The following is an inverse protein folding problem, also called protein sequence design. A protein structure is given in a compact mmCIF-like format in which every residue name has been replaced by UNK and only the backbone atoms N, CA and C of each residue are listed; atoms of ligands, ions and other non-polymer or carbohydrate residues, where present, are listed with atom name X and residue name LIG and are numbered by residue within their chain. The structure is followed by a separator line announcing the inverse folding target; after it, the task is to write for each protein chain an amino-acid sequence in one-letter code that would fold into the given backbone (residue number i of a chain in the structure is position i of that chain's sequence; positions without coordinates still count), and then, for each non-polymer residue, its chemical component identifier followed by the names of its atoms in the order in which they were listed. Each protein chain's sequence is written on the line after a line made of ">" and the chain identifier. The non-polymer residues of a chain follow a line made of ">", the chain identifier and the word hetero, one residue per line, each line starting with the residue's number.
data_IF_593601429828
#
_entry.id   IF_593601429828
#
_cell.length_a   1.000
_cell.length_b   1.000
_cell.length_c   1.000
_cell.angle_alpha   90.00
_cell.angle_beta   90.00
_cell.angle_gamma   90.00
#
_symmetry.space_group_name_H-M   'P 1'
#
loop_
_entity.id
_entity.type
_entity.pdbx_description
1 polymer ?
#
# COMPACT_ATOMS: atom_id res chain seq x y z
N UNK A 1 -21.76 -55.13 -50.68
CA UNK A 1 -21.65 -53.90 -50.00
C UNK A 1 -22.30 -53.77 -49.13
N UNK A 2 -23.57 -54.49 -48.50
CA UNK A 2 -24.84 -54.76 -47.74
C UNK A 2 -24.14 -55.30 -46.48
N UNK A 3 -23.30 -56.11 -46.14
CA UNK A 3 -22.87 -56.68 -44.72
C UNK A 3 -21.86 -55.81 -43.79
N UNK A 4 -21.31 -54.59 -44.61
CA UNK A 4 -20.45 -53.74 -43.66
C UNK A 4 -21.38 -52.83 -42.68
N UNK A 5 -22.85 -52.68 -43.43
CA UNK A 5 -23.59 -51.18 -42.67
C UNK A 5 -24.09 -52.28 -41.53
N UNK A 6 -24.41 -53.68 -41.08
CA UNK A 6 -24.81 -54.24 -40.31
C UNK A 6 -24.30 -54.58 -38.38
N UNK A 7 -22.97 -54.32 -38.99
CA UNK A 7 -21.69 -54.31 -37.89
C UNK A 7 -21.44 -53.11 -37.12
N UNK A 8 -21.45 -51.61 -37.75
CA UNK A 8 -21.33 -50.84 -37.08
C UNK A 8 -22.48 -50.10 -36.36
N UNK A 9 -23.60 -50.84 -36.07
CA UNK A 9 -24.89 -50.65 -35.47
C UNK A 9 -24.89 -51.41 -34.08
N UNK A 10 -23.99 -52.58 -33.73
CA UNK A 10 -24.00 -52.98 -32.43
C UNK A 10 -23.45 -52.23 -31.42
N UNK A 11 -22.63 -50.88 -31.79
CA UNK A 11 -21.62 -50.74 -30.21
C UNK A 11 -22.03 -49.23 -30.13
N UNK A 12 -23.06 -48.72 -30.15
CA UNK A 12 -23.27 -47.85 -29.33
C UNK A 12 -24.46 -47.75 -27.88
N UNK A 13 -23.44 -46.90 -27.07
CA UNK A 13 -23.88 -47.20 -25.60
C UNK A 13 -25.31 -46.83 -25.04
N UNK A 14 -26.23 -47.64 -24.52
CA UNK A 14 -27.50 -47.06 -24.56
C UNK A 14 -27.66 -45.41 -24.15
N UNK A 15 -28.41 -44.75 -24.89
CA UNK A 15 -28.69 -43.24 -24.30
C UNK A 15 -29.45 -43.44 -22.97
N UNK A 16 -29.15 -42.61 -21.69
CA UNK A 16 -29.20 -42.54 -20.74
C UNK A 16 -30.69 -41.93 -20.77
N UNK A 17 -31.71 -43.03 -19.60
CA UNK A 17 -33.25 -42.38 -19.78
C UNK A 17 -33.46 -40.89 -19.21
N UNK A 18 -34.01 -40.24 -20.03
CA UNK A 18 -34.00 -38.71 -19.54
C UNK A 18 -34.52 -38.39 -18.45
N UNK A 19 -34.90 -39.31 -17.71
CA UNK A 19 -35.24 -39.16 -15.94
C UNK A 19 -34.10 -39.43 -15.00
N UNK A 20 -33.23 -39.70 -15.46
CA UNK A 20 -32.19 -40.34 -14.70
C UNK A 20 -30.73 -38.98 -14.36
N UNK A 21 -30.82 -38.74 -16.15
CA UNK A 21 -30.02 -37.41 -16.40
C UNK A 21 -30.51 -36.08 -15.50
N UNK A 22 -31.89 -36.03 -15.68
CA UNK A 22 -32.93 -34.79 -14.72
C UNK A 22 -32.35 -35.25 -13.41
N UNK A 23 -32.56 -36.63 -12.68
CA UNK A 23 -32.19 -36.71 -11.27
C UNK A 23 -30.45 -36.75 -10.69
N UNK A 24 -29.76 -37.13 -11.35
CA UNK A 24 -28.68 -36.24 -11.29
C UNK A 24 -28.03 -35.35 -11.28
N UNK A 25 -28.12 -34.32 -12.53
CA UNK A 25 -28.42 -33.13 -12.10
C UNK A 25 -28.94 -32.11 -11.03
N UNK A 26 -30.32 -32.60 -10.47
CA UNK A 26 -31.06 -32.11 -9.41
C UNK A 26 -30.21 -32.35 -8.18
N UNK A 27 -29.47 -33.50 -8.05
CA UNK A 27 -28.79 -34.02 -6.94
C UNK A 27 -27.35 -32.98 -7.04
N UNK A 28 -26.98 -33.11 -7.97
CA UNK A 28 -25.42 -32.00 -8.26
C UNK A 28 -26.17 -30.79 -7.87
N UNK A 29 -26.54 -30.22 -8.40
CA UNK A 29 -27.26 -28.93 -8.10
C UNK A 29 -27.73 -28.74 -6.45
N UNK A 30 -28.15 -29.57 -6.01
CA UNK A 30 -28.45 -29.11 -4.41
C UNK A 30 -27.33 -29.38 -3.52
N UNK A 31 -26.23 -30.28 -4.59
CA UNK A 31 -24.71 -30.29 -3.60
C UNK A 31 -24.34 -28.67 -3.77
N UNK A 32 -23.87 -28.13 -4.93
CA UNK A 32 -23.22 -27.09 -5.29
C UNK A 32 -24.23 -26.06 -4.45
N UNK A 33 -25.15 -26.23 -4.39
CA UNK A 33 -26.22 -24.70 -3.18
C UNK A 33 -25.62 -24.89 -1.84
N UNK A 34 -25.88 -26.67 -1.47
CA UNK A 34 -25.41 -26.55 -0.26
C UNK A 34 -23.96 -26.15 -0.03
N UNK A 35 -22.81 -26.48 -0.52
CA UNK A 35 -21.60 -25.68 -0.77
C UNK A 35 -21.44 -24.18 -0.65
N UNK A 36 -22.33 -24.11 -1.24
CA UNK A 36 -21.88 -22.25 -1.87
C UNK A 36 -22.82 -21.52 -0.17
N UNK A 37 -23.79 -22.39 0.41
CA UNK A 37 -24.38 -21.33 1.75
C UNK A 37 -23.48 -21.46 2.44
N UNK A 38 -22.34 -22.44 2.70
CA UNK A 38 -21.23 -22.66 3.91
C UNK A 38 -20.16 -21.95 3.75
N UNK A 39 -19.83 -21.53 2.24
CA UNK A 39 -19.03 -20.91 1.95
C UNK A 39 -19.55 -19.12 2.05
N UNK A 40 -20.37 -19.01 2.23
CA UNK A 40 -21.76 -17.61 2.36
C UNK A 40 -21.19 -17.55 3.44
N UNK A 41 -22.07 -18.70 4.32
CA UNK A 41 -22.10 -18.13 6.24
C UNK A 41 -20.72 -18.13 6.56
N UNK A 42 -19.64 -18.75 6.23
CA UNK A 42 -18.34 -18.33 6.74
C UNK A 42 -18.09 -17.35 6.04
N UNK A 43 -17.98 -16.83 4.85
CA UNK A 43 -17.59 -15.19 4.86
C UNK A 43 -18.14 -14.06 5.48
N UNK A 44 -19.40 -14.15 5.89
CA UNK A 44 -20.56 -13.92 6.64
C UNK A 44 -19.53 -13.30 8.11
N UNK A 45 -19.49 -14.76 8.67
CA UNK A 45 -18.76 -14.73 10.05
C UNK A 45 -17.00 -14.22 9.78
N UNK A 46 -16.38 -14.15 9.29
CA UNK A 46 -15.50 -13.48 9.07
C UNK A 46 -15.37 -11.96 8.68
N UNK A 47 -16.43 -11.41 7.96
CA UNK A 47 -16.87 -10.44 7.43
C UNK A 47 -17.29 -9.52 9.16
N UNK A 48 -18.03 -10.10 9.82
CA UNK A 48 -18.48 -9.35 11.31
C UNK A 48 -17.28 -9.83 12.39
N UNK A 49 -16.49 -10.86 12.14
CA UNK A 49 -15.42 -10.35 12.94
C UNK A 49 -14.69 -8.99 12.55
N UNK A 50 -14.56 -9.25 11.39
CA UNK A 50 -13.22 -7.63 10.73
C UNK A 50 -13.92 -6.14 11.07
N UNK A 51 -15.50 -6.62 11.08
CA UNK A 51 -16.12 -5.02 11.29
C UNK A 51 -16.42 -4.52 12.97
N UNK A 52 -16.33 -6.04 13.81
CA UNK A 52 -16.16 -5.65 15.05
C UNK A 52 -14.56 -4.92 15.30
N UNK A 53 -13.64 -5.53 14.48
CA UNK A 53 -12.11 -5.43 14.52
C UNK A 53 -11.89 -3.55 14.52
N UNK A 54 -13.04 -3.05 13.27
CA UNK A 54 -12.79 -1.81 12.89
C UNK A 54 -13.15 -0.56 13.74
N UNK A 55 -14.45 -1.48 14.68
CA UNK A 55 -15.47 -0.67 15.75
C UNK A 55 -14.42 -0.44 16.82
N UNK A 56 -13.86 -1.47 16.99
CA UNK A 56 -13.00 -1.49 18.44
C UNK A 56 -11.49 -0.65 17.56
N UNK A 57 -10.86 -0.30 17.07
CA UNK A 57 -9.92 0.47 16.71
C UNK A 57 -10.08 2.33 16.52
N UNK A 58 -11.63 2.05 16.11
CA UNK A 58 -12.03 3.26 15.54
C UNK A 58 -12.59 4.17 16.86
N UNK A 59 -12.74 3.21 17.86
CA UNK A 59 -13.07 3.34 19.41
C UNK A 59 -11.80 3.91 20.01
N UNK A 60 -10.36 3.18 19.93
CA UNK A 60 -9.71 3.41 20.44
C UNK A 60 -9.12 5.29 19.85
N UNK A 61 -8.81 5.14 18.97
CA UNK A 61 -8.61 5.90 18.23
C UNK A 61 -9.26 7.24 18.22
N UNK A 62 -10.94 6.98 18.60
CA UNK A 62 -11.15 8.14 18.99
C UNK A 62 -11.03 8.40 20.43
N UNK A 63 -10.88 7.23 21.65
CA UNK A 63 -10.22 7.91 22.39
C UNK A 63 -9.02 8.34 22.77
N UNK A 64 -8.01 8.43 21.75
CA UNK A 64 -6.69 8.88 21.71
C UNK A 64 -6.63 10.01 21.40
N UNK A 65 -7.62 10.50 20.16
CA UNK A 65 -7.96 11.67 19.70
C UNK A 65 -8.69 12.74 20.78
N UNK A 66 -9.30 11.64 21.71
CA UNK A 66 -9.86 13.08 22.68
C UNK A 66 -8.80 13.25 23.85
N UNK A 67 -7.87 12.41 24.31
CA UNK A 67 -6.82 12.44 24.74
C UNK A 67 -5.66 13.72 24.60
N UNK A 68 -5.65 13.67 22.80
CA UNK A 68 -5.05 14.34 22.52
C UNK A 68 -5.39 16.23 22.01
N UNK A 69 -6.58 15.83 21.40
CA UNK A 69 -7.44 17.59 21.88
C UNK A 69 -6.96 18.24 23.22
N UNK A 70 -6.97 17.47 24.13
CA UNK A 70 -6.78 18.31 25.27
C UNK A 70 -5.52 18.61 26.11
N UNK A 71 -4.55 18.48 25.36
CA UNK A 71 -3.26 19.05 25.43
C UNK A 71 -2.36 19.53 24.75
N UNK A 72 -2.02 20.54 24.40
CA UNK A 72 -0.65 20.87 23.61
C UNK A 72 0.27 19.82 23.13
N UNK A 73 0.96 19.34 21.96
CA UNK A 73 0.78 18.54 21.00
C UNK A 73 2.28 18.18 22.06
N UNK A 74 2.20 17.58 23.00
CA UNK A 74 3.31 17.04 23.88
C UNK A 74 3.76 15.77 22.92
N UNK A 75 5.57 16.19 22.22
CA UNK A 75 6.22 15.46 21.70
C UNK A 75 6.12 13.92 22.13
N UNK A 76 6.26 12.60 21.95
CA UNK A 76 6.13 11.34 22.30
C UNK A 76 7.79 11.31 23.40
N UNK A 77 7.34 11.87 24.26
CA UNK A 77 8.82 11.93 25.14
C UNK A 77 9.17 10.40 25.52
N UNK A 78 9.98 10.12 26.22
CA UNK A 78 10.60 9.00 26.64
C UNK A 78 9.65 8.10 27.78
N UNK A 79 8.86 9.77 28.97
CA UNK A 79 8.13 9.35 29.85
C UNK A 79 7.09 8.80 29.10
N UNK A 80 6.39 9.10 28.13
CA UNK A 80 5.19 8.51 27.50
C UNK A 80 5.29 7.29 26.74
N UNK A 81 6.20 6.89 26.64
CA UNK A 81 7.06 5.53 26.21
C UNK A 81 7.15 5.05 27.40
N UNK A 82 7.70 5.22 28.19
CA UNK A 82 7.81 4.31 29.45
C UNK A 82 6.37 3.97 30.31
N UNK A 83 5.42 4.75 29.98
CA UNK A 83 4.05 4.60 30.65
C UNK A 83 2.94 3.96 29.84
N UNK A 84 3.84 3.59 28.65
CA UNK A 84 2.96 2.49 27.64
C UNK A 84 2.53 1.44 28.02
N UNK A 85 1.62 0.44 27.85
CA UNK A 85 2.00 -0.87 28.58
C UNK A 85 2.67 -1.97 27.43
N UNK A 86 3.63 -2.30 28.54
CA UNK A 86 4.67 -3.30 27.72
C UNK A 86 5.07 -3.97 26.24
N UNK A 87 3.95 -4.31 25.92
CA UNK A 87 3.48 -4.53 24.72
C UNK A 87 3.50 -3.43 23.25
N UNK A 88 3.68 -2.53 23.96
CA UNK A 88 3.66 -1.10 23.00
C UNK A 88 5.04 -0.84 23.09
N UNK A 89 5.74 -0.48 24.32
CA UNK A 89 7.27 -0.36 24.51
C UNK A 89 8.34 -1.42 23.81
N UNK A 90 7.91 -3.34 23.49
CA UNK A 90 8.21 -3.83 22.94
C UNK A 90 8.31 -3.91 21.55
N UNK A 91 7.01 -3.34 20.81
CA UNK A 91 6.78 -2.81 20.07
C UNK A 91 7.61 -1.96 18.78
N UNK A 92 7.62 -0.34 19.86
CA UNK A 92 8.78 0.30 19.44
C UNK A 92 9.90 0.19 19.86
N UNK A 93 10.32 -0.59 20.51
CA UNK A 93 11.83 -0.82 21.30
C UNK A 93 12.09 -1.96 19.32
N UNK A 94 11.44 -2.36 19.23
CA UNK A 94 11.91 -3.36 17.87
C UNK A 94 11.58 -2.48 16.22
N UNK A 95 10.94 -0.94 16.28
CA UNK A 95 11.08 -0.92 14.88
C UNK A 95 11.93 -0.10 14.79
N UNK A 96 13.01 -0.19 13.71
CA UNK A 96 14.09 0.83 13.60
C UNK A 96 13.72 1.99 13.14
N UNK A 97 13.75 3.03 13.83
CA UNK A 97 13.98 4.28 13.07
C UNK A 97 14.77 4.99 11.86
N UNK A 98 14.03 4.57 10.79
CA UNK A 98 15.10 4.46 9.39
C UNK A 98 14.79 6.91 9.10
N UNK A 99 14.29 7.13 9.87
CA UNK A 99 14.12 8.75 9.81
C UNK A 99 13.38 9.52 10.87
N UNK A 100 14.45 10.52 11.53
CA UNK A 100 13.96 11.52 12.28
C UNK A 100 14.36 12.81 12.26
N UNK A 101 12.78 13.14 11.88
CA UNK A 101 13.63 15.00 11.40
C UNK A 101 13.71 16.08 12.58
N UNK A 102 14.27 16.48 12.10
CA UNK A 102 15.16 18.00 12.98
C UNK A 102 13.97 18.40 12.95
N UNK A 103 13.72 19.06 14.92
CA UNK A 103 13.10 20.43 15.63
C UNK A 103 12.90 21.42 14.62
N UNK A 104 11.73 22.10 15.00
CA UNK A 104 11.33 23.08 14.35
C UNK A 104 11.27 23.07 12.57
N UNK A 105 11.85 23.62 11.70
CA UNK A 105 11.58 24.52 10.30
C UNK A 105 11.32 22.67 9.39
N UNK A 106 12.31 21.63 9.88
CA UNK A 106 11.54 20.28 9.30
C UNK A 106 10.81 19.88 9.76
N UNK A 107 10.42 20.06 10.75
CA UNK A 107 8.85 18.93 11.50
C UNK A 107 8.35 19.43 11.08
N UNK A 108 8.34 20.33 11.21
CA UNK A 108 6.67 22.15 10.63
C UNK A 108 6.56 21.92 8.77
N UNK A 109 7.39 21.92 8.30
CA UNK A 109 7.32 21.76 6.44
C UNK A 109 6.77 19.79 6.67
N UNK A 110 7.45 18.57 7.19
CA UNK A 110 6.86 17.54 7.04
C UNK A 110 5.11 17.19 7.75
N UNK A 111 5.04 18.76 8.75
CA UNK A 111 3.52 18.38 9.11
C UNK A 111 2.95 19.25 8.20
N UNK A 112 3.03 20.08 7.46
CA UNK A 112 2.16 20.58 6.42
C UNK A 112 1.52 20.10 5.70
N UNK A 113 -0.28 20.72 5.75
CA UNK A 113 -1.37 19.90 5.15
C UNK A 113 -1.32 21.09 3.68
N UNK A 114 -0.69 21.80 3.70
CA UNK A 114 -1.15 23.24 2.80
C UNK A 114 -1.04 22.37 1.53
N UNK A 115 -1.58 22.81 0.23
CA UNK A 115 -1.22 22.52 -1.07
C UNK A 115 -0.12 22.83 -1.80
N UNK A 116 0.78 23.79 -0.72
CA UNK A 116 1.60 25.08 -1.65
C UNK A 116 2.40 24.96 -0.30
N UNK A 117 3.48 24.73 -0.32
CA UNK A 117 4.65 24.66 0.73
C UNK A 117 6.33 25.70 0.60
N UNK A 118 6.51 26.28 0.76
CA UNK A 118 8.18 26.91 0.51
C UNK A 118 8.57 26.34 1.42
N UNK A 119 9.78 25.60 1.46
CA UNK A 119 10.62 25.40 2.94
C UNK A 119 12.27 25.90 2.00
N UNK A 120 12.39 27.33 2.96
CA UNK A 120 13.89 28.09 2.71
C UNK A 120 14.49 27.91 3.83
N UNK A 121 16.17 28.12 3.34
CA UNK A 121 16.63 27.84 4.30
C UNK A 121 18.17 27.35 4.19
N UNK A 122 19.38 27.61 4.94
CA UNK A 122 20.64 28.00 4.50
C UNK A 122 20.93 26.52 3.86
N UNK A 123 22.26 25.93 4.01
CA UNK A 123 22.73 24.71 3.65
C UNK A 123 22.81 23.88 4.78
N UNK A 124 22.41 22.62 5.05
CA UNK A 124 22.43 21.55 6.17
C UNK A 124 21.29 21.85 6.70
N UNK A 125 20.69 22.72 6.53
CA UNK A 125 18.92 22.43 6.89
C UNK A 125 18.05 21.13 6.98
N UNK A 126 18.28 20.23 5.99
CA UNK A 126 17.79 19.05 6.08
C UNK A 126 16.55 19.28 5.04
N UNK A 127 16.66 20.16 4.06
CA UNK A 127 15.54 20.27 3.04
C UNK A 127 15.61 19.19 1.61
N UNK A 128 16.61 18.36 1.30
CA UNK A 128 16.75 17.67 1.20
C UNK A 128 16.01 16.02 1.39
N UNK A 129 16.39 16.10 2.52
CA UNK A 129 16.18 14.73 3.25
C UNK A 129 14.48 15.02 3.42
N UNK A 130 13.72 16.31 4.12
CA UNK A 130 12.74 16.35 4.09
C UNK A 130 11.96 16.11 2.74
N UNK A 131 12.25 16.59 1.67
CA UNK A 131 11.61 16.44 0.32
C UNK A 131 11.89 15.11 0.04
N UNK A 132 12.56 14.09 0.72
CA UNK A 132 13.07 12.64 -0.17
C UNK A 132 11.55 12.28 1.31
N UNK A 133 11.57 12.20 2.64
CA UNK A 133 10.87 11.71 3.06
C UNK A 133 9.70 11.89 2.98
N UNK A 134 8.74 13.37 2.32
CA UNK A 134 7.82 13.74 2.48
C UNK A 134 6.47 12.65 1.69
N UNK A 135 6.93 12.44 0.05
CA UNK A 135 6.10 11.44 -0.70
C UNK A 135 6.23 10.04 -0.18
N UNK A 136 6.75 9.65 1.03
CA UNK A 136 7.13 8.33 1.27
C UNK A 136 5.40 8.21 2.19
N UNK A 137 4.92 9.12 2.67
CA UNK A 137 3.88 9.21 3.61
C UNK A 137 2.67 8.41 2.70
N UNK A 138 2.82 8.74 1.34
CA UNK A 138 1.75 8.19 1.04
C UNK A 138 1.67 6.85 -0.28
N UNK A 139 3.29 6.52 -0.15
CA UNK A 139 3.66 4.90 -0.78
C UNK A 139 2.48 4.10 -0.73
N UNK A 140 1.76 4.01 0.33
CA UNK A 140 0.80 2.86 0.52
C UNK A 140 -0.22 2.93 -0.31
N UNK A 141 -0.80 3.97 -0.94
CA UNK A 141 -1.62 4.06 -2.36
C UNK A 141 -1.37 4.19 -3.44
N UNK A 142 -1.79 3.14 -4.23
CA UNK A 142 -1.50 2.63 -5.38
C UNK A 142 -1.21 3.44 -6.53
N UNK A 143 -2.18 4.52 -6.39
CA UNK A 143 -2.36 5.66 -7.15
C UNK A 143 -1.15 7.10 -6.99
N UNK A 144 -0.80 6.87 -6.11
CA UNK A 144 0.09 8.14 -5.65
C UNK A 144 1.33 8.28 -6.53
N UNK A 145 1.59 8.99 -6.82
CA UNK A 145 2.64 9.87 -7.89
C UNK A 145 3.28 10.79 -7.67
N UNK A 146 4.69 10.77 -7.37
CA UNK A 146 5.46 12.15 -6.94
C UNK A 146 6.46 12.29 -7.84
N UNK A 147 7.20 13.38 -8.27
CA UNK A 147 7.93 14.21 -8.61
C UNK A 147 8.65 15.03 -8.13
N UNK A 148 10.23 14.47 -7.86
CA UNK A 148 11.47 15.47 -7.56
C UNK A 148 11.97 15.83 -8.22
N UNK A 149 12.21 17.03 -8.32
CA UNK A 149 13.09 17.90 -9.88
C UNK A 149 14.40 18.63 -8.62
N UNK A 150 14.99 18.60 -9.64
CA UNK A 150 16.58 19.57 -9.13
C UNK A 150 16.52 20.30 -10.51
N UNK A 151 17.80 20.88 -10.21
CA UNK A 151 17.89 22.04 -11.00
C UNK A 151 18.95 21.26 -12.27
N UNK A 152 20.05 20.60 -11.95
CA UNK A 152 20.87 20.28 -12.69
C UNK A 152 20.92 18.51 -12.16
N UNK A 153 21.37 17.63 -13.08
CA UNK A 153 22.03 16.52 -12.90
C UNK A 153 22.93 15.78 -11.93
N UNK A 154 23.60 16.78 -11.57
CA UNK A 154 24.55 16.29 -10.28
C UNK A 154 23.84 16.66 -9.30
N UNK A 155 23.15 17.48 -8.88
CA UNK A 155 22.58 17.64 -7.34
C UNK A 155 21.03 16.74 -7.64
N UNK A 156 21.02 16.11 -8.80
CA UNK A 156 19.73 15.46 -8.69
C UNK A 156 20.55 13.58 -8.21
N UNK A 157 21.88 13.60 -8.82
CA UNK A 157 22.66 12.12 -8.29
C UNK A 157 22.50 11.70 -7.24
N UNK A 158 22.67 13.13 -6.52
CA UNK A 158 23.15 13.09 -4.69
C UNK A 158 21.79 12.91 -4.01
N UNK A 159 20.71 13.51 -4.84
CA UNK A 159 19.43 13.41 -4.33
C UNK A 159 18.89 11.58 -4.40
N UNK A 160 19.19 11.14 -5.60
CA UNK A 160 19.08 9.66 -5.99
C UNK A 160 19.85 8.68 -4.93
N UNK A 161 21.26 9.18 -4.61
CA UNK A 161 21.97 8.36 -3.81
C UNK A 161 21.47 7.98 -2.56
N UNK A 162 20.89 9.59 -1.94
CA UNK A 162 20.26 9.08 -0.79
C UNK A 162 18.76 8.36 -0.44
N UNK A 163 18.10 8.83 -1.63
CA UNK A 163 16.76 7.79 -2.00
C UNK A 163 17.42 6.39 -1.67
N UNK A 164 18.37 6.03 -2.50
CA UNK A 164 18.98 4.62 -2.12
C UNK A 164 18.84 3.97 -0.79
N UNK A 165 19.45 4.55 -0.53
CA UNK A 165 20.03 4.53 1.39
C UNK A 165 18.78 4.62 2.05
N UNK A 166 17.43 5.51 1.44
CA UNK A 166 16.43 5.34 2.91
C UNK A 166 15.39 4.47 2.27
N UNK A 167 14.97 4.66 0.76
CA UNK A 167 13.96 4.09 0.63
C UNK A 167 13.54 2.63 0.66
N UNK A 168 14.74 1.68 0.40
CA UNK A 168 14.43 0.65 0.52
C UNK A 168 14.44 -0.30 1.61
N UNK A 169 14.88 0.42 2.79
CA UNK A 169 15.06 0.31 4.00
C UNK A 169 13.46 0.29 4.72
N UNK A 170 12.64 1.68 4.22
CA UNK A 170 11.86 2.36 4.77
C UNK A 170 10.89 1.46 4.02
N UNK A 171 10.79 0.93 3.09
CA UNK A 171 9.50 -0.19 2.16
C UNK A 171 10.76 -1.25 1.92
N UNK A 172 10.29 -2.11 2.32
CA UNK A 172 10.65 -3.44 1.51
C UNK A 172 10.32 -4.03 0.58
N UNK A 173 10.63 -4.38 -0.38
CA UNK A 173 10.00 -5.27 -1.50
C UNK A 173 10.12 -3.24 -2.85
N UNK A 174 10.25 -2.15 -2.44
CA UNK A 174 10.89 -1.25 -3.18
C UNK A 174 11.92 -1.16 -3.77
N UNK A 175 11.69 -1.07 -5.54
CA UNK A 175 12.75 -1.38 -6.66
C UNK A 175 12.91 0.45 -7.28
N UNK A 176 14.26 0.63 -7.17
CA UNK A 176 14.64 1.35 -8.23
C UNK A 176 14.95 1.37 -9.76
N UNK A 177 14.24 1.79 -10.59
CA UNK A 177 14.57 1.60 -11.73
C UNK A 177 15.54 2.77 -12.48
N UNK A 178 16.59 2.65 -12.95
CA UNK A 178 17.48 3.12 -13.45
C UNK A 178 17.05 4.23 -14.96
N UNK A 179 16.64 2.98 -15.56
CA UNK A 179 16.53 4.00 -16.74
C UNK A 179 15.45 5.20 -16.78
N UNK A 180 14.19 4.87 -16.16
CA UNK A 180 13.06 5.41 -15.42
C UNK A 180 13.39 6.78 -14.54
N UNK A 181 14.13 6.76 -13.40
CA UNK A 181 14.78 7.23 -12.67
C UNK A 181 13.57 7.17 -11.66
N UNK A 182 13.12 5.95 -11.44
CA UNK A 182 11.59 6.13 -10.68
C UNK A 182 11.46 4.88 -9.36
N UNK A 183 11.59 5.29 -8.52
CA UNK A 183 11.04 4.09 -7.52
C UNK A 183 9.78 3.32 -7.73
N UNK A 184 9.56 2.42 -7.46
CA UNK A 184 8.50 1.73 -7.60
C UNK A 184 8.20 0.66 -6.09
N UNK A 185 6.91 1.08 -5.75
CA UNK A 185 6.37 0.75 -4.29
C UNK A 185 5.50 -0.46 -4.20
N UNK A 186 5.43 -1.35 -3.48
CA UNK A 186 4.71 -3.06 -3.81
C UNK A 186 3.14 -2.43 -4.01
N UNK A 187 2.96 -1.16 -3.56
CA UNK A 187 1.61 -0.89 -3.19
C UNK A 187 1.31 -0.21 -4.90
N UNK A 188 2.44 -0.12 -6.04
CA UNK A 188 1.71 0.13 -7.18
C UNK A 188 2.43 1.95 -7.28
N UNK A 189 2.12 2.56 -5.70
CA UNK A 189 2.88 3.60 -5.89
C UNK A 189 4.07 4.29 -6.44
N UNK A 190 4.79 5.26 -6.89
CA UNK A 190 5.33 5.95 -8.05
C UNK A 190 6.01 7.46 -7.75
N UNK A 191 7.62 7.12 -7.30
CA UNK A 191 8.41 8.17 -7.25
C UNK A 191 9.17 8.51 -7.96
N UNK A 192 9.29 9.81 -8.80
CA UNK A 192 9.93 9.87 -10.55
C UNK A 192 11.10 10.86 -10.00
N UNK A 193 12.16 10.56 -10.29
CA UNK A 193 13.26 11.86 -10.03
C UNK A 193 13.64 12.62 -11.71
N UNK A 194 13.71 13.61 -11.61
CA UNK A 194 13.75 14.17 -13.07
C UNK A 194 14.89 15.61 -12.39
N UNK A 195 14.98 16.29 -13.86
CA UNK A 195 15.99 17.75 -13.35
C UNK A 195 15.47 18.90 -14.55
N UNK A 196 15.70 19.65 -14.18
CA UNK A 196 14.92 20.91 -15.60
C UNK A 196 15.83 22.03 -15.09
N UNK A 197 17.18 22.45 -16.15
CA UNK A 197 17.87 23.57 -16.16
C UNK A 197 17.48 25.00 -16.89
N UNK A 198 16.20 24.32 -17.81
CA UNK A 198 15.29 25.68 -18.63
C UNK A 198 14.21 25.20 -18.84
N UNK A 199 13.23 26.08 -19.48
CA UNK A 199 12.11 26.04 -19.52
C UNK A 199 11.40 25.05 -20.51
N UNK A 200 12.54 24.78 -21.95
CA UNK A 200 11.85 23.57 -22.02
C UNK A 200 11.80 22.06 -21.96
N UNK A 201 12.86 22.12 -20.84
CA UNK A 201 12.62 20.97 -19.85
C UNK A 201 11.84 20.53 -18.65
N UNK A 202 10.84 21.69 -18.09
CA UNK A 202 9.48 21.64 -17.82
C UNK A 202 8.63 20.97 -18.70
N UNK A 203 8.44 21.29 -20.16
CA UNK A 203 7.61 20.45 -20.90
C UNK A 203 7.34 19.52 -20.74
N UNK A 204 8.67 18.59 -20.04
CA UNK A 204 8.58 17.17 -20.22
C UNK A 204 7.51 16.59 -19.22
N UNK A 205 7.39 17.06 -18.07
CA UNK A 205 6.79 16.58 -17.05
C UNK A 205 5.37 17.31 -16.91
N UNK A 206 4.88 18.11 -18.06
CA UNK A 206 3.59 18.59 -18.64
C UNK A 206 2.69 17.15 -19.20
N UNK A 207 1.80 16.46 -18.27
CA UNK A 207 1.14 15.46 -18.80
C UNK A 207 -0.35 15.75 -19.80
#
# INVERSE_FOLDING_TARGET
>A
MSDLKKELNEVAPPKPKKKEVKQKAKKSAKQILARTRTKVAKAEQTLRSAKRHAENVKSNLLSINKTLNGKEQQLITEDVIESAPKAIQEHIKTQEVIFKPNSGPQTEFLAASEREVFYGGARGGGKSYAMLIDPLRYCSKAQHRALLIRRTMPELRDLINHSQRLYGRAFPGAKWREQEKEWRFPSGAKIEFGYAENMTDVLRYQG
#
